data_IF_955053790666
#
_entry.id   IF_955053790666
#
_cell.length_a   1.000
_cell.length_b   1.000
_cell.length_c   1.000
_cell.angle_alpha   90.00
_cell.angle_beta   90.00
_cell.angle_gamma   90.00
#
_symmetry.space_group_name_H-M   'P 1'
#
loop_
_entity.id
_entity.type
_entity.pdbx_description
1 polymer ?
#
# COMPACT_ATOMS: atom_id res chain seq x y z
N UNK A 1 12.31 -13.84 7.20
CA UNK A 1 12.27 -14.53 6.57
C UNK A 1 12.75 -14.61 4.57
N UNK A 2 13.27 -15.50 3.97
CA UNK A 2 13.69 -15.63 3.12
C UNK A 2 12.52 -15.99 2.43
N UNK A 3 11.72 -15.29 2.32
CA UNK A 3 10.30 -15.20 0.76
C UNK A 3 11.39 -16.11 -0.45
N UNK A 4 11.04 -17.30 -0.86
CA UNK A 4 11.33 -17.34 -2.69
C UNK A 4 9.97 -16.63 -3.20
N UNK A 5 9.94 -15.61 -3.79
CA UNK A 5 9.46 -14.87 -5.01
C UNK A 5 10.30 -15.37 -6.39
N UNK A 6 9.36 -15.50 -6.84
CA UNK A 6 9.95 -16.12 -8.19
C UNK A 6 9.84 -14.72 -9.31
N UNK A 7 10.79 -14.30 -10.10
CA UNK A 7 10.76 -13.28 -10.57
C UNK A 7 9.60 -13.53 -12.07
N UNK A 8 9.13 -14.22 -12.09
CA UNK A 8 7.95 -14.89 -12.51
C UNK A 8 6.71 -14.56 -11.78
N UNK A 9 6.45 -14.10 -10.67
CA UNK A 9 5.42 -13.94 -9.78
C UNK A 9 4.41 -13.00 -10.58
N UNK A 10 3.35 -13.23 -11.30
CA UNK A 10 2.29 -12.49 -11.45
C UNK A 10 2.26 -11.51 -10.41
N UNK A 11 2.30 -11.95 -9.19
CA UNK A 11 1.16 -11.21 -7.99
C UNK A 11 2.12 -9.62 -8.20
N UNK A 12 3.63 -9.63 -8.63
CA UNK A 12 4.57 -8.47 -8.01
C UNK A 12 4.93 -7.75 -9.14
N UNK A 13 4.96 -6.77 -8.86
CA UNK A 13 5.06 -5.91 -10.18
C UNK A 13 6.55 -4.70 -9.79
N UNK A 14 7.69 -4.42 -10.82
CA UNK A 14 8.41 -3.70 -10.38
C UNK A 14 8.05 -2.32 -10.23
N UNK A 15 8.60 -1.14 -9.59
CA UNK A 15 7.70 0.14 -9.71
C UNK A 15 8.07 1.23 -10.57
N UNK A 16 9.29 0.78 -11.40
CA UNK A 16 9.86 1.15 -12.71
C UNK A 16 8.83 0.94 -13.79
N UNK A 17 7.92 -0.62 -13.88
CA UNK A 17 7.55 -0.83 -14.73
C UNK A 17 5.92 -0.26 -14.40
N UNK A 18 5.68 -0.35 -12.70
CA UNK A 18 4.51 0.66 -12.73
C UNK A 18 4.25 1.72 -13.16
N UNK A 19 4.85 2.64 -13.28
CA UNK A 19 5.32 4.04 -13.17
C UNK A 19 5.22 4.26 -14.51
N UNK A 20 5.48 3.64 -15.82
CA UNK A 20 5.30 3.17 -17.24
C UNK A 20 3.79 3.02 -17.85
N UNK A 21 3.54 2.08 -16.90
CA UNK A 21 2.20 1.33 -17.17
C UNK A 21 1.40 2.41 -17.05
N UNK A 22 1.24 3.20 -15.95
CA UNK A 22 0.41 4.56 -15.45
C UNK A 22 0.64 5.22 -16.27
N UNK A 23 1.44 5.85 -16.71
CA UNK A 23 1.81 6.96 -17.99
C UNK A 23 1.10 6.44 -19.09
N UNK A 24 1.52 5.89 -19.51
CA UNK A 24 1.02 5.10 -21.00
C UNK A 24 -0.89 5.24 -20.67
N UNK A 25 -1.12 4.78 -19.54
CA UNK A 25 -2.77 4.75 -19.41
C UNK A 25 -3.24 5.90 -18.82
N UNK A 26 -2.72 6.98 -18.35
CA UNK A 26 -2.99 8.50 -17.93
C UNK A 26 -2.83 9.84 -18.66
N UNK A 27 -3.33 10.36 -19.77
CA UNK A 27 -3.62 11.25 -20.47
C UNK A 27 -2.88 12.54 -19.36
N UNK A 28 -1.34 13.56 -19.35
CA UNK A 28 -0.49 14.27 -18.94
C UNK A 28 0.32 13.69 -17.55
N UNK A 29 -0.07 12.56 -17.30
CA UNK A 29 0.93 12.29 -16.58
C UNK A 29 2.35 11.09 -17.25
N UNK A 30 3.56 11.79 -16.61
CA UNK A 30 4.73 10.88 -17.65
C UNK A 30 5.25 10.18 -16.47
N UNK A 31 5.88 9.31 -16.78
CA UNK A 31 6.63 7.89 -16.28
C UNK A 31 7.61 8.73 -15.38
N UNK A 32 8.02 9.70 -15.15
CA UNK A 32 9.14 10.73 -14.15
C UNK A 32 8.18 10.66 -12.71
N UNK A 33 7.11 11.53 -13.25
CA UNK A 33 6.27 12.20 -12.36
C UNK A 33 5.43 10.77 -11.78
N UNK A 34 5.22 9.80 -12.05
CA UNK A 34 4.54 8.70 -11.25
C UNK A 34 5.56 7.81 -10.51
N UNK A 35 6.85 8.07 -11.36
CA UNK A 35 8.06 7.41 -10.60
C UNK A 35 8.21 8.65 -8.67
N UNK A 36 8.40 9.77 -9.29
CA UNK A 36 8.39 10.45 -8.06
C UNK A 36 7.30 9.94 -7.43
N UNK A 37 6.26 10.39 -7.53
CA UNK A 37 4.71 9.66 -6.60
C UNK A 37 5.25 8.44 -6.12
N UNK A 38 5.76 7.09 -6.79
CA UNK A 38 5.91 6.30 -5.65
C UNK A 38 7.16 5.92 -4.94
N UNK A 39 8.13 6.87 -5.10
CA UNK A 39 9.54 7.00 -4.44
C UNK A 39 8.99 7.62 -2.95
N UNK A 40 8.23 8.98 -3.20
CA UNK A 40 7.82 9.06 -2.10
C UNK A 40 7.18 8.03 -1.25
N UNK A 41 5.83 7.25 -1.82
CA UNK A 41 5.48 6.38 -1.04
C UNK A 41 5.82 5.48 -0.49
N UNK A 42 7.15 4.84 -1.13
CA UNK A 42 7.62 4.19 -0.43
C UNK A 42 8.29 4.57 0.79
N UNK A 43 8.67 5.64 0.90
CA UNK A 43 9.76 6.34 2.44
C UNK A 43 8.70 6.83 3.11
N UNK A 44 7.38 7.20 2.05
CA UNK A 44 6.19 7.51 3.36
C UNK A 44 5.14 6.09 4.13
N UNK A 45 6.51 4.60 3.72
CA UNK A 45 5.75 3.37 4.81
C UNK A 45 4.78 3.09 3.90
N UNK A 46 4.09 3.26 2.19
CA UNK A 46 2.79 3.40 2.19
C UNK A 46 2.77 2.04 1.40
N UNK A 47 4.03 1.21 1.47
CA UNK A 47 3.75 0.03 0.66
C UNK A 47 4.53 -1.28 2.28
N UNK A 48 4.37 -0.51 3.38
CA UNK A 48 5.10 -1.24 4.03
C UNK A 48 4.03 -2.27 4.90
N UNK A 49 4.51 -3.49 5.66
CA UNK A 49 3.60 -4.88 6.17
C UNK A 49 2.96 -4.15 7.87
N UNK A 50 1.64 -4.29 7.89
CA UNK A 50 0.47 -4.29 8.86
C UNK A 50 1.90 -4.40 10.45
N UNK A 51 1.69 -2.86 11.06
CA UNK A 51 2.31 -2.94 12.47
C UNK A 51 2.52 -4.28 12.84
N UNK A 52 3.17 -4.77 13.59
CA UNK A 52 3.72 -5.85 14.20
C UNK A 52 3.50 -6.05 15.72
N UNK A 53 3.08 -4.70 16.15
CA UNK A 53 2.57 -4.52 17.56
C UNK A 53 1.32 -4.80 18.34
N UNK A 54 1.26 -6.13 19.20
CA UNK A 54 0.07 -6.43 19.84
C UNK A 54 -0.91 -7.75 18.64
N UNK A 55 -0.40 -7.91 17.58
CA UNK A 55 -0.57 -9.16 16.50
C UNK A 55 -1.12 -10.43 17.25
N UNK A 56 -2.10 -10.49 17.37
CA UNK A 56 -2.72 -12.52 17.53
C UNK A 56 -1.70 -13.09 16.15
N UNK A 57 -1.90 -14.48 16.85
CA UNK A 57 -1.02 -15.27 15.62
C UNK A 57 -1.95 -15.30 14.46
N UNK A 58 -3.05 -15.35 14.34
CA UNK A 58 -3.75 -15.09 13.12
C UNK A 58 -3.10 -13.60 12.28
N UNK A 59 -2.79 -12.33 12.74
CA UNK A 59 -2.04 -11.38 12.23
C UNK A 59 -0.89 -10.99 12.19
N UNK A 60 -0.19 -11.87 12.79
CA UNK A 60 1.18 -12.60 12.72
C UNK A 60 1.13 -13.46 11.40
N UNK A 61 0.72 -14.37 11.12
CA UNK A 61 0.57 -15.23 10.25
C UNK A 61 0.30 -14.45 8.53
N UNK A 62 -0.82 -13.38 8.72
CA UNK A 62 -1.36 -12.64 7.41
C UNK A 62 0.25 -11.83 7.08
N UNK A 63 0.93 -10.91 8.00
CA UNK A 63 1.74 -9.91 8.46
C UNK A 63 2.91 -10.64 7.45
N UNK A 64 3.34 -12.09 8.36
CA UNK A 64 4.53 -12.61 7.29
C UNK A 64 4.26 -13.37 5.97
N UNK A 65 3.41 -12.96 5.51
CA UNK A 65 2.75 -13.28 4.04
C UNK A 65 3.65 -12.52 3.06
N UNK A 66 4.42 -13.54 1.89
CA UNK A 66 4.75 -12.62 0.88
C UNK A 66 4.02 -11.35 0.48
N UNK A 67 2.95 -11.60 -0.05
CA UNK A 67 2.30 -10.42 -0.77
C UNK A 67 1.88 -9.30 0.13
N UNK A 68 2.23 -9.44 1.56
CA UNK A 68 2.28 -7.92 2.34
C UNK A 68 3.62 -7.42 2.31
N UNK A 69 4.40 -7.97 1.50
CA UNK A 69 6.11 -7.22 1.70
C UNK A 69 6.10 -6.48 0.16
N UNK A 70 6.64 -5.38 -0.02
CA UNK A 70 7.36 -5.08 -0.83
C UNK A 70 8.77 -5.83 -1.14
N UNK A 71 9.20 -6.40 -2.09
CA UNK A 71 11.07 -7.11 -1.65
C UNK A 71 12.01 -6.55 -2.92
N UNK A 72 13.25 -6.72 -2.17
CA UNK A 72 14.12 -5.93 -3.19
C UNK A 72 14.87 -6.92 -3.64
N UNK A 73 15.84 -7.02 -4.58
CA UNK A 73 16.62 -8.13 -5.16
C UNK A 73 18.12 -7.24 -4.67
N UNK A 74 18.50 -8.53 -4.30
CA UNK A 74 20.45 -8.51 -3.05
C UNK A 74 21.12 -9.63 -4.24
N UNK A 75 22.04 -9.12 -4.73
CA UNK A 75 23.11 -10.06 -4.82
C UNK A 75 23.20 -11.42 -4.02
N UNK A 76 23.50 -12.65 -3.99
CA UNK A 76 23.58 -13.55 -3.18
C UNK A 76 24.82 -13.70 -2.52
N UNK A 77 25.16 -13.29 -1.36
CA UNK A 77 26.66 -13.39 -0.87
C UNK A 77 27.61 -14.32 -1.27
N UNK A 78 28.73 -14.44 -1.42
CA UNK A 78 29.66 -15.26 -2.36
C UNK A 78 29.64 -16.44 -1.32
N UNK A 79 29.63 -16.34 -0.27
CA UNK A 79 29.65 -17.83 0.94
C UNK A 79 28.31 -18.63 0.53
N UNK A 80 27.22 -18.10 -0.11
CA UNK A 80 26.08 -18.70 -0.62
C UNK A 80 25.82 -19.20 -1.92
N UNK A 81 26.46 -19.27 -2.20
CA UNK A 81 27.27 -19.03 -4.20
C UNK A 81 28.20 -20.97 -4.27
N UNK A 82 27.57 -21.11 -4.69
CA UNK A 82 28.64 -22.56 -5.36
C UNK A 82 30.04 -22.03 -6.41
N UNK A 83 31.16 -22.87 -6.42
CA UNK A 83 32.34 -22.16 -6.67
C UNK A 83 31.84 -22.12 -8.45
N UNK A 84 30.44 -22.39 -8.94
CA UNK A 84 30.31 -22.22 -10.40
C UNK A 84 29.74 -20.82 -10.54
N UNK A 85 28.49 -20.86 -9.65
CA UNK A 85 27.94 -19.57 -9.76
C UNK A 85 28.82 -18.40 -8.97
N UNK A 86 29.73 -18.81 -8.55
CA UNK A 86 30.65 -17.53 -8.25
C UNK A 86 31.06 -16.81 -9.70
N UNK A 87 31.17 -17.56 -10.40
CA UNK A 87 31.92 -17.20 -11.85
C UNK A 87 31.22 -16.36 -13.17
N UNK A 88 29.45 -16.64 -12.27
CA UNK A 88 28.44 -15.76 -13.01
C UNK A 88 28.27 -14.14 -13.05
N UNK A 89 28.46 -13.97 -14.18
CA UNK A 89 27.75 -12.34 -14.64
C UNK A 89 27.33 -12.12 -14.88
N UNK A 90 25.48 -11.48 -14.69
CA UNK A 90 25.94 -11.17 -13.59
C UNK A 90 25.57 -12.43 -12.36
N UNK A 91 25.58 -12.42 -11.19
CA UNK A 91 25.71 -13.00 -9.81
C UNK A 91 23.97 -13.34 -9.45
N UNK A 92 23.64 -14.99 -9.32
CA UNK A 92 22.76 -14.63 -9.30
C UNK A 92 21.85 -13.84 -7.62
N UNK A 93 20.33 -13.75 -7.98
CA UNK A 93 20.35 -12.76 -6.62
C UNK A 93 19.07 -13.31 -6.11
N UNK A 94 18.39 -12.74 -4.97
CA UNK A 94 17.47 -13.44 -4.03
C UNK A 94 16.72 -12.34 -3.92
N UNK A 95 15.40 -12.63 -3.29
CA UNK A 95 14.12 -12.12 -3.24
C UNK A 95 14.11 -11.53 -1.41
N UNK A 96 14.43 -10.49 -0.86
CA UNK A 96 13.99 -10.01 0.32
C UNK A 96 12.82 -9.63 0.75
N UNK A 97 11.56 -9.64 1.35
CA UNK A 97 10.77 -8.63 2.21
C UNK A 97 11.52 -7.75 2.87
N UNK A 98 11.24 -6.50 2.76
CA UNK A 98 11.70 -5.38 3.11
C UNK A 98 10.59 -4.27 3.84
N UNK A 99 10.46 -3.12 4.43
CA UNK A 99 10.10 -2.10 4.61
C UNK A 99 10.87 -1.19 4.54
N UNK A 100 10.60 0.54 4.87
CA UNK A 100 10.90 1.48 4.56
C UNK A 100 12.64 1.96 5.50
N UNK A 101 12.41 0.80 6.07
CA UNK A 101 13.74 1.13 6.94
C UNK A 101 14.96 0.39 6.44
N UNK A 102 14.59 -1.14 5.95
CA UNK A 102 14.89 -2.35 5.33
C UNK A 102 15.60 -1.51 4.05
N UNK A 103 15.04 -0.78 3.53
CA UNK A 103 15.00 -0.14 1.96
C UNK A 103 16.05 1.00 1.97
N UNK A 104 16.10 2.10 2.48
CA UNK A 104 17.13 2.96 3.30
C UNK A 104 18.63 2.26 3.54
N UNK A 105 18.71 1.42 4.86
CA UNK A 105 19.57 0.53 5.02
C UNK A 105 20.56 -0.36 4.04
N UNK A 106 19.48 -0.65 3.22
CA UNK A 106 20.30 -1.00 1.62
C UNK A 106 21.30 -0.06 0.84
N UNK A 107 20.19 1.06 0.55
CA UNK A 107 20.46 2.28 -0.20
C UNK A 107 21.55 2.84 0.22
N UNK A 108 21.66 2.99 2.02
CA UNK A 108 22.84 3.75 2.33
C UNK A 108 24.23 2.77 2.27
N UNK A 109 24.20 1.22 2.15
CA UNK A 109 25.23 0.37 2.27
C UNK A 109 25.89 0.17 0.61
N UNK A 110 24.63 0.86 -0.34
CA UNK A 110 25.18 0.67 -2.07
C UNK A 110 25.45 2.14 -2.47
N UNK A 111 25.64 3.48 -1.60
CA UNK A 111 25.77 4.35 -1.93
C UNK A 111 24.37 5.53 -3.10
N UNK A 112 23.14 4.54 -2.82
CA UNK A 112 22.26 5.10 -3.64
C UNK A 112 21.44 6.01 -2.88
N UNK A 113 22.02 6.47 -1.85
CA UNK A 113 21.11 7.90 -1.36
C UNK A 113 21.60 9.21 -1.98
N UNK A 114 20.72 10.00 -2.34
CA UNK A 114 20.92 11.47 -2.53
C UNK A 114 21.69 12.08 -1.70
N UNK A 115 23.06 13.53 -2.22
CA UNK A 115 23.63 13.79 -0.96
C UNK A 115 24.92 13.15 -1.09
N UNK A 116 24.94 13.80 0.30
CA UNK A 116 26.84 13.19 0.46
C UNK A 116 26.22 11.95 1.82
N UNK A 117 26.86 10.55 1.39
CA UNK A 117 27.06 9.54 2.34
C UNK A 117 27.38 9.66 4.25
N UNK A 118 27.99 10.51 4.52
CA UNK A 118 28.45 11.30 5.52
C UNK A 118 26.96 12.23 6.42
N UNK A 119 26.43 12.38 5.74
CA UNK A 119 25.36 13.10 6.05
C UNK A 119 24.45 11.90 6.32
N UNK A 120 24.31 11.59 5.74
CA UNK A 120 23.58 10.00 6.12
C UNK A 120 23.69 9.08 7.39
N UNK A 121 25.25 8.92 7.15
CA UNK A 121 25.26 8.06 8.11
C UNK A 121 25.00 8.59 9.86
N UNK A 122 25.43 9.91 9.83
CA UNK A 122 25.34 11.00 10.32
C UNK A 122 23.28 10.51 11.24
N UNK A 123 22.70 10.88 10.15
CA UNK A 123 20.87 10.84 10.10
C UNK A 123 21.08 9.62 10.76
N UNK A 124 21.26 8.53 10.09
CA UNK A 124 20.91 7.15 10.25
C UNK A 124 21.25 6.35 11.73
N UNK A 125 22.50 6.62 11.76
CA UNK A 125 23.63 5.96 12.73
C UNK A 125 23.23 6.30 14.13
N UNK A 126 23.14 7.86 14.51
CA UNK A 126 22.58 8.54 15.78
C UNK A 126 21.92 7.58 16.31
N UNK A 127 22.53 7.40 17.64
CA UNK A 127 21.71 6.38 18.23
C UNK A 127 21.36 7.13 19.74
N UNK A 128 21.90 8.27 19.44
CA UNK A 128 21.61 9.20 20.84
C UNK A 128 19.66 10.48 20.15
N UNK A 129 19.80 9.91 19.30
CA UNK A 129 18.39 10.64 18.26
C UNK A 129 17.73 9.51 17.61
N UNK A 130 16.93 8.97 18.40
CA UNK A 130 16.28 8.07 17.46
C UNK A 130 15.19 8.55 16.55
N UNK A 131 14.73 9.92 16.74
CA UNK A 131 13.74 10.49 15.70
C UNK A 131 14.80 10.73 14.54
N UNK A 132 15.77 10.71 14.24
CA UNK A 132 16.83 10.80 13.36
C UNK A 132 16.08 9.72 12.26
N UNK A 133 15.81 8.93 12.25
CA UNK A 133 15.38 7.94 10.96
C UNK A 133 14.10 8.17 10.84
N UNK A 134 12.71 8.96 11.50
CA UNK A 134 12.02 9.45 10.89
C UNK A 134 12.35 10.20 9.90
N UNK A 135 13.35 11.54 10.63
CA UNK A 135 13.58 12.67 9.89
C UNK A 135 14.45 12.33 8.28
N UNK A 136 15.22 11.86 8.45
CA UNK A 136 15.62 10.62 7.02
C UNK A 136 14.23 10.12 6.31
N UNK A 137 13.26 9.65 6.64
CA UNK A 137 12.25 9.22 5.58
C UNK A 137 11.29 10.61 5.36
N UNK A 138 11.40 11.74 6.38
CA UNK A 138 10.50 12.54 6.18
C UNK A 138 11.65 13.39 4.83
N UNK A 139 12.83 13.59 4.77
CA UNK A 139 13.32 13.88 4.13
C UNK A 139 13.84 13.61 2.65
N UNK A 140 13.38 11.99 2.37
CA UNK A 140 13.37 11.01 1.22
C UNK A 140 12.24 11.40 0.72
N UNK A 141 11.41 11.43 1.41
CA UNK A 141 10.03 11.83 1.08
C UNK A 141 9.92 13.09 0.16
N UNK A 142 10.79 14.38 0.71
CA UNK A 142 10.51 15.15 0.09
C UNK A 142 11.77 15.42 -1.12
N UNK A 143 12.40 14.68 -0.93
CA UNK A 143 13.64 14.83 -2.15
C UNK A 143 12.61 14.15 -3.04
N UNK A 144 13.06 15.24 -4.54
CA UNK A 144 12.82 14.74 -6.01
C UNK A 144 13.25 13.73 -6.20
N UNK A 145 13.02 12.56 -7.25
CA UNK A 145 13.46 11.57 -7.92
C UNK A 145 14.31 11.61 -8.59
N UNK A 146 14.41 12.39 -9.71
CA UNK A 146 15.27 13.31 -10.17
C UNK A 146 16.76 13.37 -9.74
N UNK A 147 16.75 13.51 -8.27
CA UNK A 147 18.10 14.15 -7.62
C UNK A 147 18.44 13.01 -6.81
N UNK A 148 18.18 11.51 -6.87
CA UNK A 148 19.01 10.54 -6.53
C UNK A 148 19.89 10.35 -7.78
N UNK A 149 21.01 9.53 -7.06
CA UNK A 149 22.16 9.28 -7.69
C UNK A 149 21.40 7.99 -8.64
N UNK A 150 22.40 7.99 -10.06
CA UNK A 150 21.53 6.89 -11.05
C UNK A 150 21.62 5.23 -10.58
N UNK A 151 22.87 4.80 -9.50
CA UNK A 151 22.46 3.80 -8.19
C UNK A 151 20.76 3.61 -7.95
N UNK A 152 20.79 4.54 -6.93
CA UNK A 152 19.79 4.57 -6.22
C UNK A 152 18.30 4.88 -7.10
N UNK A 153 18.16 5.29 -8.41
CA UNK A 153 17.04 5.64 -9.14
C UNK A 153 16.92 4.28 -9.49
N UNK A 154 17.66 3.16 -10.38
CA UNK A 154 17.76 1.72 -10.42
C UNK A 154 17.24 0.75 -9.48
N UNK A 155 17.69 1.72 -8.20
CA UNK A 155 17.68 0.83 -7.07
C UNK A 155 16.07 0.86 -6.75
N UNK A 156 15.62 2.14 -6.72
CA UNK A 156 14.05 2.37 -6.59
C UNK A 156 13.05 1.50 -7.44
N UNK A 157 13.17 1.92 -8.94
CA UNK A 157 12.76 1.23 -9.80
C UNK A 157 12.99 -0.71 -9.71
N UNK A 158 13.77 -0.88 -9.35
CA UNK A 158 13.78 -2.25 -9.01
C UNK A 158 13.30 -3.06 -8.16
N UNK A 159 12.41 -2.12 -7.06
CA UNK A 159 11.84 -2.58 -5.93
C UNK A 159 10.46 -3.35 -6.75
N UNK A 160 10.21 -4.73 -6.14
CA UNK A 160 8.63 -5.05 -6.34
C UNK A 160 7.98 -4.89 -5.57
N UNK A 161 6.48 -4.22 -5.90
CA UNK A 161 5.90 -4.03 -5.30
C UNK A 161 3.94 -5.52 -5.33
N UNK A 162 3.94 -6.05 -4.55
CA UNK A 162 2.23 -6.55 -4.78
C UNK A 162 1.64 -5.80 -5.41
N UNK A 163 1.12 -6.76 -6.65
CA UNK A 163 0.23 -6.11 -7.48
C UNK A 163 -1.00 -4.92 -6.60
N UNK A 164 -1.68 -5.95 -5.91
CA UNK A 164 -2.61 -5.46 -4.86
C UNK A 164 -2.45 -4.02 -3.88
N UNK A 165 -1.36 -4.10 -3.61
CA UNK A 165 -0.61 -2.76 -2.59
C UNK A 165 -0.63 -1.56 -3.77
N UNK A 166 -0.08 -2.10 -5.06
CA UNK A 166 0.10 -0.86 -6.20
C UNK A 166 -1.54 -0.52 -6.73
N UNK A 167 -2.32 -1.49 -7.06
CA UNK A 167 -3.85 -1.20 -7.30
C UNK A 167 -4.30 -0.45 -6.08
N UNK A 168 -4.38 -0.94 -4.70
CA UNK A 168 -4.68 0.06 -3.94
C UNK A 168 -4.13 1.20 -3.65
N UNK A 169 -3.21 1.82 -3.82
CA UNK A 169 -2.32 3.16 -3.80
C UNK A 169 -3.03 3.66 -4.87
N UNK A 170 -2.94 3.27 -6.24
CA UNK A 170 -3.57 4.18 -7.70
C UNK A 170 -5.01 4.66 -7.22
N UNK A 171 -5.79 3.44 -6.80
CA UNK A 171 -7.21 4.38 -6.47
C UNK A 171 -7.62 5.13 -5.51
N UNK A 172 -7.19 5.14 -4.22
CA UNK A 172 -6.66 6.39 -3.68
C UNK A 172 -5.95 7.43 -3.95
N UNK A 173 -5.83 7.33 -4.75
CA UNK A 173 -4.98 9.21 -5.32
C UNK A 173 -6.09 8.88 -7.16
N UNK A 174 -6.88 8.17 -7.43
CA UNK A 174 -8.17 8.11 -8.08
C UNK A 174 -6.99 8.51 -9.87
N UNK A 175 -6.42 7.92 -9.90
CA UNK A 175 -4.60 7.64 -10.51
C UNK A 175 -5.57 5.86 -11.55
N UNK A 176 -5.49 6.59 -12.57
CA UNK A 176 -5.91 5.12 -14.00
C UNK A 176 -5.33 4.03 -13.80
N UNK A 177 -6.10 2.76 -12.29
CA UNK A 177 -5.09 1.64 -12.50
C UNK A 177 -5.13 1.30 -14.12
N UNK A 178 -3.61 0.83 -14.10
CA UNK A 178 -3.02 0.58 -15.85
C UNK A 178 -4.10 -1.26 -15.21
N UNK A 179 -4.49 -2.02 -17.16
CA UNK A 179 -5.63 -3.02 -16.97
C UNK A 179 -4.50 -4.18 -16.34
N UNK A 180 -3.20 -4.44 -16.51
CA UNK A 180 -1.93 -5.30 -16.15
C UNK A 180 -2.20 -5.70 -14.59
N UNK A 181 -2.77 -4.36 -14.06
CA UNK A 181 -3.18 -4.39 -12.47
C UNK A 181 -4.46 -4.48 -12.02
N UNK A 182 -5.37 -4.96 -13.16
CA UNK A 182 -6.69 -5.33 -12.82
C UNK A 182 -6.76 -6.72 -13.08
N UNK A 183 -6.92 -7.83 -11.75
CA UNK A 183 -6.87 -8.66 -11.76
C UNK A 183 -7.60 -9.92 -12.78
N UNK A 184 -7.27 -10.84 -13.42
CA UNK A 184 -7.50 -12.32 -13.54
C UNK A 184 -8.07 -13.19 -12.57
N UNK A 185 -8.40 -12.51 -11.32
CA UNK A 185 -9.00 -13.37 -10.06
C UNK A 185 -10.62 -13.31 -11.16
N UNK A 186 -10.95 -12.21 -11.56
CA UNK A 186 -12.50 -12.08 -12.11
C UNK A 186 -12.74 -13.17 -13.52
N UNK A 187 -11.54 -14.34 -14.04
CA UNK A 187 -11.64 -14.98 -14.50
C UNK A 187 -11.32 -16.40 -13.95
N UNK A 188 -10.58 -16.23 -12.95
CA UNK A 188 -10.25 -18.08 -12.26
C UNK A 188 -11.89 -18.33 -11.53
N UNK A 189 -13.21 -17.04 -11.09
CA UNK A 189 -14.45 -17.54 -10.56
C UNK A 189 -14.87 -17.78 -11.73
N UNK A 190 -14.63 -17.29 -13.42
CA UNK A 190 -15.66 -17.82 -14.09
C UNK A 190 -15.37 -19.01 -15.13
N UNK A 191 -14.16 -19.73 -14.62
CA UNK A 191 -13.74 -20.92 -15.24
C UNK A 191 -14.12 -21.77 -14.48
N UNK A 192 -14.57 -21.69 -12.87
CA UNK A 192 -14.82 -22.62 -11.96
C UNK A 192 -16.44 -22.78 -11.93
N UNK A 193 -16.81 -21.64 -12.40
CA UNK A 193 -18.50 -21.91 -12.34
C UNK A 193 -18.98 -22.13 -14.10
N UNK A 194 -18.19 -22.98 -14.73
CA UNK A 194 -18.40 -23.25 -15.94
C UNK A 194 -19.37 -25.04 -15.49
N UNK A 195 -19.02 -25.68 -14.38
CA UNK A 195 -19.15 -27.01 -14.54
C UNK A 195 -19.83 -27.09 -12.44
N UNK A 196 -21.27 -26.62 -12.22
CA UNK A 196 -22.03 -27.03 -11.40
C UNK A 196 -23.90 -26.54 -11.72
N UNK A 197 -24.75 -27.35 -12.19
CA UNK A 197 -26.12 -27.33 -12.02
C UNK A 197 -26.05 -26.58 -11.00
N UNK A 198 -27.71 -25.47 -11.36
CA UNK A 198 -28.60 -25.04 -9.68
C UNK A 198 -28.57 -25.31 -8.94
N UNK A 199 -28.27 -24.95 -7.62
CA UNK A 199 -28.87 -25.01 -6.25
C UNK A 199 -29.02 -23.89 -5.65
N UNK A 200 -30.40 -23.16 -5.11
CA UNK A 200 -29.89 -21.92 -4.02
C UNK A 200 -29.60 -22.43 -2.83
N UNK A 201 -28.19 -21.97 -2.26
CA UNK A 201 -28.30 -21.76 -1.11
C UNK A 201 -28.63 -20.24 -0.33
N UNK A 202 -28.97 -20.54 0.97
CA UNK A 202 -29.37 -19.48 1.42
C UNK A 202 -28.70 -18.45 2.14
N UNK A 203 -28.64 -17.31 2.52
CA UNK A 203 -28.10 -16.74 3.05
C UNK A 203 -27.90 -16.82 4.31
N UNK A 204 -26.74 -17.29 5.08
CA UNK A 204 -26.34 -17.05 6.27
C UNK A 204 -25.62 -15.69 7.04
N UNK A 205 -26.52 -14.85 6.90
CA UNK A 205 -25.85 -13.68 7.69
C UNK A 205 -26.71 -13.24 8.67
N UNK A 206 -26.84 -13.11 10.12
CA UNK A 206 -26.96 -12.95 10.99
C UNK A 206 -27.04 -11.74 11.27
N UNK A 207 -28.10 -10.67 10.92
CA UNK A 207 -27.88 -9.03 10.83
C UNK A 207 -28.80 -8.74 10.15
N UNK A 208 -29.86 -7.67 10.64
CA UNK A 208 -30.50 -6.70 9.76
C UNK A 208 -30.00 -6.54 8.36
N UNK A 209 -30.23 -6.24 7.17
CA UNK A 209 -29.73 -5.65 6.05
C UNK A 209 -29.48 -3.69 6.76
N UNK A 210 -28.34 -3.85 6.27
CA UNK A 210 -27.79 -2.45 6.11
C UNK A 210 -28.50 -2.10 5.04
N UNK A 211 -28.83 -0.76 5.42
CA UNK A 211 -30.27 0.46 4.58
C UNK A 211 -28.67 1.01 3.32
N UNK A 212 -29.20 1.07 2.27
CA UNK A 212 -28.22 1.17 0.73
C UNK A 212 -27.20 2.77 1.18
N UNK A 213 -28.07 3.84 2.19
CA UNK A 213 -27.32 4.90 2.39
C UNK A 213 -26.49 4.89 3.58
N UNK A 214 -26.13 4.04 3.83
CA UNK A 214 -25.01 3.89 4.93
C UNK A 214 -23.81 3.80 4.59
N UNK A 215 -23.29 3.51 3.44
CA UNK A 215 -22.16 4.08 2.42
C UNK A 215 -21.78 5.20 2.58
N UNK A 216 -22.62 6.26 2.18
CA UNK A 216 -22.77 7.51 1.97
C UNK A 216 -22.55 8.35 3.12
N UNK A 217 -23.61 7.66 4.12
CA UNK A 217 -23.15 8.63 5.30
C UNK A 217 -21.91 8.26 6.35
N UNK A 218 -21.30 6.94 5.92
CA UNK A 218 -19.76 7.15 6.63
C UNK A 218 -19.26 7.69 6.10
N UNK A 219 -19.20 8.03 4.70
CA UNK A 219 -17.93 8.67 3.99
C UNK A 219 -18.60 9.87 4.56
N UNK A 220 -19.28 11.21 4.24
CA UNK A 220 -19.80 11.83 4.74
C UNK A 220 -19.49 12.11 6.43
N UNK A 221 -19.06 11.34 7.25
CA UNK A 221 -19.24 11.10 8.62
C UNK A 221 -17.41 11.40 8.89
N UNK A 222 -16.23 10.94 7.60
CA UNK A 222 -15.14 10.75 7.87
C UNK A 222 -15.17 12.06 7.39
N UNK A 223 -15.16 13.03 5.81
CA UNK A 223 -14.97 13.72 5.55
C UNK A 223 -15.47 14.87 6.60
N UNK A 224 -16.31 15.34 7.91
CA UNK A 224 -16.72 16.18 8.38
C UNK A 224 -15.93 16.07 9.55
N UNK A 225 -15.29 14.79 9.92
CA UNK A 225 -14.57 14.49 10.66
C UNK A 225 -13.11 15.22 10.51
N UNK A 226 -12.85 14.88 9.70
CA UNK A 226 -11.48 15.41 9.33
C UNK A 226 -11.47 17.12 9.03
N UNK A 227 -12.53 17.96 8.34
CA UNK A 227 -12.88 18.91 8.15
C UNK A 227 -12.79 20.26 9.09
N UNK A 228 -13.65 19.35 10.44
CA UNK A 228 -14.05 19.98 11.72
C UNK A 228 -14.20 19.00 12.99
N UNK A 229 -13.08 18.62 13.27
CA UNK A 229 -12.81 17.59 14.73
C UNK A 229 -13.18 18.34 15.75
N UNK A 230 -13.57 19.45 16.09
CA UNK A 230 -13.93 19.87 17.09
C UNK A 230 -15.50 19.44 17.19
N UNK A 231 -16.33 19.22 15.82
CA UNK A 231 -18.10 19.42 15.89
C UNK A 231 -18.51 19.16 16.74
N UNK A 232 -20.02 18.95 17.31
CA UNK A 232 -20.45 18.19 17.84
C UNK A 232 -21.02 16.87 17.22
N UNK A 233 -21.09 15.84 18.06
CA UNK A 233 -21.23 14.51 17.18
C UNK A 233 -22.90 14.37 16.57
N UNK A 234 -23.75 15.37 17.23
CA UNK A 234 -24.70 15.59 16.77
C UNK A 234 -25.39 16.22 15.95
N UNK A 235 -24.79 17.46 15.46
CA UNK A 235 -24.37 18.25 14.55
C UNK A 235 -24.08 17.70 13.32
N UNK A 236 -22.77 16.39 13.20
CA UNK A 236 -21.96 16.26 12.40
C UNK A 236 -23.20 14.94 11.72
N UNK A 237 -23.36 14.47 12.68
CA UNK A 237 -24.57 12.90 12.49
C UNK A 237 -26.16 13.65 11.45
N UNK A 238 -26.58 14.97 11.90
CA UNK A 238 -27.53 15.91 11.10
C UNK A 238 -27.26 16.11 9.77
N UNK A 239 -25.88 16.40 9.49
CA UNK A 239 -25.28 16.72 8.71
C UNK A 239 -25.06 16.11 7.51
N UNK A 240 -24.42 14.86 7.86
CA UNK A 240 -24.01 13.55 7.41
C UNK A 240 -25.48 12.84 6.76
N UNK A 241 -26.27 12.67 7.36
CA UNK A 241 -27.88 12.67 7.09
C UNK A 241 -28.51 13.60 5.65
N UNK A 242 -28.04 14.48 6.43
CA UNK A 242 -29.20 16.08 5.30
C UNK A 242 -27.95 16.21 3.85
N UNK A 243 -27.00 15.29 3.69
CA UNK A 243 -25.97 14.74 2.71
C UNK A 243 -26.78 13.74 2.24
N UNK A 244 -26.94 13.05 2.77
CA UNK A 244 -27.42 11.35 1.82
C UNK A 244 -28.99 11.19 2.04
N UNK A 245 -29.69 12.59 2.08
CA UNK A 245 -31.28 12.58 2.18
C UNK A 245 -31.03 13.68 0.97
N UNK A 246 -30.26 13.77 0.32
CA UNK A 246 -30.36 14.77 -1.33
C UNK A 246 -30.12 13.46 -2.06
N UNK A 247 -29.88 12.35 -1.96
CA UNK A 247 -29.39 11.24 -2.61
C UNK A 247 -30.32 9.76 -2.92
N UNK A 248 -30.86 9.90 -1.47
CA UNK A 248 -31.87 8.62 -1.45
C UNK A 248 -33.01 8.83 -0.97
N UNK A 249 -33.88 8.01 -0.91
CA UNK A 249 -34.95 7.98 -0.63
C UNK A 249 -35.19 7.26 1.02
N UNK A 250 -36.33 7.95 1.72
CA UNK A 250 -36.34 7.86 3.12
C UNK A 250 -36.66 7.00 3.98
N UNK A 251 -36.93 5.70 2.95
CA UNK A 251 -37.25 4.60 3.08
C UNK A 251 -35.48 3.80 3.57
N UNK A 252 -34.58 4.30 2.60
CA UNK A 252 -33.38 4.31 2.57
C UNK A 252 -32.67 4.79 3.44
N UNK A 253 -32.61 6.03 3.94
CA UNK A 253 -32.35 6.36 5.06
C UNK A 253 -32.24 5.90 6.38
N UNK A 254 -31.30 5.34 7.01
CA UNK A 254 -30.84 5.51 9.01
C UNK A 254 -31.51 6.52 9.31
N UNK A 255 -32.26 6.43 11.21
CA UNK A 255 -32.56 7.37 11.56
C UNK A 255 -31.28 8.49 11.86
N UNK A 256 -31.65 9.61 11.87
CA UNK A 256 -30.06 10.77 13.05
C UNK A 256 -29.73 9.81 13.92
N UNK A 257 -30.54 9.54 14.68
CA UNK A 257 -30.18 8.83 16.04
C UNK A 257 -29.62 7.29 16.21
N UNK A 258 -29.46 6.52 15.23
CA UNK A 258 -28.80 5.47 14.69
C UNK A 258 -27.58 5.66 13.93
N UNK A 259 -27.45 7.06 13.40
CA UNK A 259 -26.11 7.40 12.91
C UNK A 259 -25.62 8.05 14.22
N UNK A 260 -25.95 8.35 15.16
CA UNK A 260 -25.34 9.31 16.31
C UNK A 260 -25.00 7.99 17.12
N UNK A 261 -25.39 6.75 17.27
CA UNK A 261 -25.49 5.99 17.66
C UNK A 261 -24.14 4.84 17.34
N UNK A 262 -23.67 4.75 15.92
CA UNK A 262 -22.54 3.78 15.18
C UNK A 262 -21.34 5.26 14.85
N UNK A 263 -21.72 6.23 15.09
CA UNK A 263 -20.37 7.34 15.35
C UNK A 263 -18.97 6.93 15.95
N UNK A 264 -19.24 6.26 17.20
CA UNK A 264 -17.82 5.67 17.88
C UNK A 264 -17.41 4.31 16.94
N UNK A 265 -18.30 3.86 16.78
CA UNK A 265 -17.68 2.54 15.90
C UNK A 265 -16.80 3.07 14.73
N UNK A 266 -17.94 3.76 14.16
CA UNK A 266 -17.50 4.27 12.52
C UNK A 266 -15.36 4.81 12.41
N UNK A 267 -15.81 6.03 13.64
CA UNK A 267 -14.15 6.04 13.73
C UNK A 267 -13.19 5.62 14.74
N UNK A 268 -13.51 4.79 15.58
CA UNK A 268 -13.14 3.34 15.41
C UNK A 268 -12.76 2.56 14.29
N UNK A 269 -13.11 2.13 13.34
CA UNK A 269 -13.28 1.06 12.80
C UNK A 269 -12.14 1.78 11.48
N UNK A 270 -11.84 3.35 11.88
CA UNK A 270 -11.10 4.06 10.44
C UNK A 270 -9.79 4.40 11.27
N UNK A 271 -9.33 4.46 12.84
CA UNK A 271 -8.58 4.45 13.57
C UNK A 271 -7.70 2.98 13.29
N UNK A 272 -7.99 1.92 12.68
CA UNK A 272 -6.99 0.53 12.46
C UNK A 272 -6.40 0.67 10.85
#
# INVERSE_FOLDING_TARGET
MPAYISPFDDRFLKLGRAAKLAAENHPGLDSADVMDMLARAVFAGAFDPPSAEGLDERARKVREAPENWPHIPIETPAPWLTPSQRKLSPKPQQYFGANRHTIVSVMQSEDCLPGEAAQWDALLRDLTRPEGQEEAFAALTKTPFAHYPQAGRRFIEGIYVPRGKLRRWFELRQISVPELLRDDEEQADKENAAAAPCAPLEPTLRGRPQKAAWRCITQALLMLRTENPTMQRKAMAYAAWKSAAKEFEESDLPSVATIQRKLGEIFRSNRR
#
